data_IF_440038890845
#
_entry.id   IF_440038890845
#
_cell.length_a   1.000
_cell.length_b   1.000
_cell.length_c   1.000
_cell.angle_alpha   90.00
_cell.angle_beta   90.00
_cell.angle_gamma   90.00
#
_symmetry.space_group_name_H-M   'P 1'
#
loop_
_entity.id
_entity.type
_entity.pdbx_description
1 polymer ?
#
# COMPACT_ATOMS: atom_id res chain seq x y z
N UNK A 1 -3.91 -8.61 -3.85
CA UNK A 1 -3.10 -8.03 -2.57
C UNK A 1 -3.69 -6.99 -1.76
N UNK A 2 -3.52 -6.74 -0.44
CA UNK A 2 -5.04 -5.91 0.20
C UNK A 2 -5.01 -5.91 1.17
N UNK A 3 -4.93 -4.81 1.54
CA UNK A 3 -5.25 -4.40 2.79
C UNK A 3 -6.26 -3.30 3.69
N UNK A 4 -6.92 -3.56 5.06
CA UNK A 4 -8.09 -2.79 5.30
C UNK A 4 -7.32 -2.11 6.66
N UNK A 5 -7.26 -0.88 6.13
CA UNK A 5 -6.52 0.46 7.86
C UNK A 5 -8.17 0.40 8.38
N UNK A 6 -8.09 0.40 9.64
CA UNK A 6 -8.37 0.69 10.62
C UNK A 6 -8.01 2.11 11.08
N UNK A 7 -8.40 3.96 11.24
CA UNK A 7 -7.89 4.51 12.05
C UNK A 7 -8.95 4.74 13.12
N UNK A 8 -7.82 5.00 14.04
CA UNK A 8 -8.23 5.19 15.68
C UNK A 8 -7.15 6.37 15.99
N UNK A 9 -7.92 6.79 17.27
CA UNK A 9 -7.43 8.23 17.75
C UNK A 9 -6.71 7.62 19.26
N UNK A 10 -4.88 7.91 18.89
CA UNK A 10 -4.34 7.83 20.13
C UNK A 10 -3.00 8.68 20.37
N UNK A 11 -2.40 8.77 21.05
CA UNK A 11 -1.45 10.11 21.13
C UNK A 11 0.10 10.00 21.03
N UNK A 12 0.41 8.52 20.63
CA UNK A 12 1.39 7.73 20.34
C UNK A 12 1.97 7.21 18.47
N UNK A 13 2.45 8.50 18.01
CA UNK A 13 3.13 8.69 16.83
C UNK A 13 3.93 7.00 16.32
N UNK A 14 3.76 5.99 14.97
CA UNK A 14 4.27 5.18 14.99
C UNK A 14 4.97 5.28 13.11
N UNK A 15 6.17 4.46 13.18
CA UNK A 15 6.62 4.38 11.56
C UNK A 15 6.45 3.20 11.50
N UNK A 16 5.40 2.82 10.24
CA UNK A 16 5.23 1.59 10.21
C UNK A 16 6.11 0.71 8.56
N UNK A 17 6.72 0.13 8.24
CA UNK A 17 7.50 -0.46 7.62
C UNK A 17 6.27 -1.82 6.63
N UNK A 18 5.34 -1.56 5.37
CA UNK A 18 4.95 -2.96 4.65
C UNK A 18 5.04 -3.04 4.00
N UNK A 19 6.16 -4.24 3.61
CA UNK A 19 6.79 -4.77 2.08
C UNK A 19 5.61 -5.36 1.22
N UNK A 20 5.44 -4.85 0.56
CA UNK A 20 4.01 -5.03 -0.87
C UNK A 20 4.63 -6.15 -1.09
N UNK A 21 4.68 -7.14 -1.32
CA UNK A 21 4.86 -8.30 -2.01
C UNK A 21 4.14 -9.88 -1.08
N UNK A 22 3.99 -10.65 -2.17
CA UNK A 22 3.05 -12.03 -1.70
C UNK A 22 3.76 -12.88 -0.61
N UNK A 23 5.00 -12.76 -0.54
CA UNK A 23 5.50 -13.53 0.73
C UNK A 23 5.42 -12.88 1.38
N UNK A 24 4.74 -11.71 2.21
CA UNK A 24 4.44 -10.56 3.56
C UNK A 24 3.25 -11.61 4.01
N UNK A 25 3.44 -12.02 5.13
CA UNK A 25 2.38 -12.62 5.72
C UNK A 25 1.02 -11.81 6.21
N UNK A 26 1.24 -10.77 6.29
CA UNK A 26 -0.11 -9.62 6.44
C UNK A 26 -1.13 -9.99 5.48
N UNK A 27 -0.34 -10.33 4.64
CA UNK A 27 -1.32 -10.43 3.17
C UNK A 27 -2.02 -11.78 2.69
N UNK A 28 -1.11 -12.51 3.64
CA UNK A 28 -1.87 -13.93 3.75
C UNK A 28 -3.32 -14.50 5.32
N UNK A 29 -2.87 -13.38 6.36
CA UNK A 29 -3.42 -12.89 7.41
C UNK A 29 -4.92 -12.32 7.89
N UNK A 30 -5.32 -11.78 6.81
CA UNK A 30 -6.50 -10.88 6.10
C UNK A 30 -5.93 -9.97 6.04
N UNK A 31 -5.08 -8.80 5.88
CA UNK A 31 -4.64 -7.61 5.57
C UNK A 31 -4.98 -6.31 6.66
N UNK A 32 -5.59 -6.95 7.56
CA UNK A 32 -6.03 -6.01 8.63
C UNK A 32 -5.10 -5.16 9.17
N UNK A 33 -5.28 -3.96 9.40
CA UNK A 33 -4.11 -2.93 10.15
C UNK A 33 -5.39 -1.70 10.83
N UNK A 34 -4.74 -1.64 12.31
CA UNK A 34 -5.13 -1.00 12.77
C UNK A 34 -3.99 0.64 12.82
N UNK A 35 -4.41 1.78 12.85
CA UNK A 35 -3.31 3.33 12.58
C UNK A 35 -4.09 4.33 13.17
N UNK A 36 -3.54 5.46 13.66
CA UNK A 36 -3.52 5.76 14.43
C UNK A 36 -3.51 7.35 13.57
N UNK A 37 -4.14 8.55 14.11
CA UNK A 37 -3.89 9.73 13.65
C UNK A 37 -2.51 9.93 13.95
N UNK A 38 -1.69 10.65 12.84
CA UNK A 38 -0.04 11.30 13.21
C UNK A 38 0.64 9.91 12.73
N UNK A 39 0.27 8.83 12.24
CA UNK A 39 1.33 7.23 11.96
C UNK A 39 1.70 7.86 10.43
N UNK A 40 2.74 7.34 9.90
CA UNK A 40 3.38 6.89 9.04
C UNK A 40 3.50 5.74 8.52
N UNK A 41 3.22 5.16 7.52
CA UNK A 41 3.46 3.93 6.74
C UNK A 41 3.97 3.99 5.50
N UNK A 42 5.12 3.45 5.52
CA UNK A 42 5.96 2.82 4.19
C UNK A 42 4.91 1.63 3.74
N UNK A 43 4.81 2.02 2.15
CA UNK A 43 4.72 0.82 1.44
C UNK A 43 6.11 0.49 0.63
N UNK A 44 6.37 -0.71 0.94
CA UNK A 44 8.01 -0.99 0.10
C UNK A 44 7.84 -1.57 -0.98
N UNK A 45 7.79 -1.42 -2.24
CA UNK A 45 8.17 -2.20 -3.61
C UNK A 45 8.76 -3.59 -3.36
N UNK A 46 8.35 -4.92 -4.44
CA UNK A 46 9.59 -5.40 -4.39
C UNK A 46 10.83 -5.26 -4.56
N UNK A 47 11.83 -5.86 -4.05
CA UNK A 47 12.95 -5.16 -4.94
C UNK A 47 13.83 -5.95 -4.84
N UNK A 48 14.61 -6.42 -5.97
CA UNK A 48 15.42 -7.55 -5.64
C UNK A 48 17.00 -7.42 -6.46
N UNK A 49 17.60 -8.28 -6.17
CA UNK A 49 19.14 -8.01 -6.75
C UNK A 49 18.94 -8.47 -7.90
N UNK A 50 20.34 -7.97 -8.64
CA UNK A 50 20.20 -8.54 -10.56
C UNK A 50 20.95 -9.94 -10.41
N UNK A 51 21.41 -10.27 -9.51
CA UNK A 51 22.54 -11.41 -9.37
C UNK A 51 21.79 -12.71 -9.41
N UNK A 52 20.53 -12.75 -9.16
CA UNK A 52 19.49 -13.97 -9.04
C UNK A 52 18.45 -13.90 -9.82
N UNK A 53 19.13 -14.68 -11.39
CA UNK A 53 17.86 -15.11 -12.66
C UNK A 53 16.96 -15.76 -12.44
N UNK A 54 16.43 -16.26 -11.29
CA UNK A 54 15.26 -17.23 -11.33
C UNK A 54 14.33 -16.78 -10.36
N UNK A 55 14.37 -15.53 -10.19
CA UNK A 55 13.20 -15.14 -9.10
C UNK A 55 11.77 -14.86 -9.29
N UNK A 56 10.75 -14.93 -9.27
CA UNK A 56 9.35 -15.12 -9.42
C UNK A 56 9.06 -13.31 -9.31
N UNK A 57 9.65 -12.05 -10.27
CA UNK A 57 9.56 -11.11 -9.87
C UNK A 57 8.00 -10.82 -9.60
N UNK A 58 7.68 -9.69 -8.60
CA UNK A 58 6.24 -9.25 -8.36
C UNK A 58 6.47 -7.58 -9.03
N UNK A 59 5.63 -7.39 -9.94
CA UNK A 59 5.11 -6.07 -10.12
C UNK A 59 3.73 -5.65 -9.65
N UNK A 60 3.72 -4.65 -9.23
CA UNK A 60 2.30 -4.38 -8.31
C UNK A 60 1.54 -2.48 -8.97
N UNK A 61 0.91 -2.73 -8.65
CA UNK A 61 0.16 -1.23 -8.91
C UNK A 61 -0.55 -0.99 -7.06
N UNK A 62 -0.15 0.12 -6.49
CA UNK A 62 -1.20 0.12 -4.96
C UNK A 62 -2.17 0.88 -5.36
N UNK A 63 -3.42 1.03 -4.98
CA UNK A 63 -4.25 2.14 -5.17
C UNK A 63 -5.06 2.13 -3.96
N UNK A 64 -5.73 3.28 -3.72
CA UNK A 64 -7.01 3.34 -2.35
C UNK A 64 -7.85 3.17 -3.15
N UNK A 65 -8.48 2.75 -2.81
CA UNK A 65 -10.55 2.49 -3.10
C UNK A 65 -11.46 2.53 -2.06
N UNK A 66 -12.75 2.81 -2.65
CA UNK A 66 -13.80 2.64 -1.33
C UNK A 66 -13.70 1.27 -1.09
N UNK A 67 -15.13 1.11 -0.26
CA UNK A 67 -15.53 -0.43 0.44
C UNK A 67 -15.74 -1.30 -0.56
N UNK A 68 -16.63 -0.70 -1.68
CA UNK A 68 -17.51 -1.18 -2.85
C UNK A 68 -16.75 -1.93 -3.48
N UNK A 69 -15.65 -1.26 -4.23
CA UNK A 69 -14.20 -1.62 -5.05
C UNK A 69 -13.67 -2.58 -4.53
N UNK A 70 -13.15 -2.34 -3.50
CA UNK A 70 -12.80 -3.21 -2.89
C UNK A 70 -12.98 -4.75 -2.63
N UNK A 71 -14.09 -4.78 -2.55
CA UNK A 71 -14.79 -6.19 -2.35
C UNK A 71 -15.00 -6.88 -3.78
N UNK A 72 -14.76 -5.83 -4.85
CA UNK A 72 -15.09 -6.35 -6.15
C UNK A 72 -13.91 -6.42 -7.15
N UNK A 73 -12.62 -6.01 -6.07
CA UNK A 73 -11.34 -5.85 -6.73
C UNK A 73 -10.89 -5.01 -8.09
N UNK A 74 -11.99 -3.60 -8.08
CA UNK A 74 -12.09 -3.11 -9.26
C UNK A 74 -11.16 -1.49 -9.25
N UNK A 75 -10.49 -0.84 -9.60
CA UNK A 75 -9.21 -0.05 -9.74
C UNK A 75 -9.63 1.39 -10.67
N UNK A 76 -10.68 0.70 -12.35
CA UNK A 76 -10.60 1.37 -13.09
C UNK A 76 -10.64 2.97 -12.97
N UNK A 77 -11.50 3.32 -11.69
CA UNK A 77 -11.58 4.42 -11.80
C UNK A 77 -10.71 5.67 -10.27
N UNK A 78 -9.73 4.80 -10.46
CA UNK A 78 -9.15 5.24 -9.13
C UNK A 78 -7.49 5.71 -9.80
N UNK A 79 -6.77 6.42 -9.41
CA UNK A 79 -5.24 7.08 -9.51
C UNK A 79 -4.52 5.73 -8.63
N UNK A 80 -3.27 6.04 -9.42
CA UNK A 80 -2.34 4.72 -8.57
C UNK A 80 -1.56 5.80 -7.26
N UNK A 81 -1.34 4.95 -6.18
CA UNK A 81 -1.08 5.69 -5.51
C UNK A 81 1.01 5.44 -6.07
N UNK A 82 1.24 4.87 -6.09
CA UNK A 82 2.42 4.31 -6.52
C UNK A 82 2.39 2.94 -7.71
N UNK A 83 3.77 3.19 -8.19
CA UNK A 83 3.45 2.12 -9.51
C UNK A 83 4.84 1.17 -9.00
N UNK A 84 5.17 -0.02 -8.71
CA UNK A 84 5.83 -0.75 -8.04
C UNK A 84 6.60 -1.49 -9.71
N UNK A 85 7.07 -1.18 -10.30
CA UNK A 85 7.86 -1.36 -11.81
C UNK A 85 9.55 -0.98 -12.02
N UNK A 86 9.84 -1.02 -10.82
CA UNK A 86 11.29 -1.20 -10.86
C UNK A 86 12.15 -1.77 -10.00
N UNK A 87 11.90 -3.19 -10.08
CA UNK A 87 12.82 -3.97 -9.12
C UNK A 87 14.00 -4.07 -8.70
N UNK A 88 14.42 -3.47 -9.94
CA UNK A 88 15.90 -3.81 -9.93
C UNK A 88 16.87 -2.51 -9.93
N UNK A 89 15.64 -1.39 -9.23
CA UNK A 89 16.62 0.10 -9.39
C UNK A 89 17.78 -0.33 -8.16
N UNK A 90 18.70 0.73 -7.78
CA UNK A 90 19.37 1.16 -6.97
C UNK A 90 18.99 0.85 -5.86
N UNK A 91 17.47 1.56 -5.50
CA UNK A 91 17.13 1.37 -3.79
C UNK A 91 15.82 1.41 -4.30
N UNK A 92 14.86 0.66 -3.26
CA UNK A 92 13.36 0.15 -3.49
C UNK A 92 12.85 1.57 -3.47
N UNK A 93 11.79 1.76 -4.59
CA UNK A 93 10.19 2.29 -4.16
C UNK A 93 9.41 2.41 -3.04
N UNK A 94 9.21 3.35 -2.71
CA UNK A 94 8.67 3.48 -1.23
C UNK A 94 7.65 4.57 -1.59
N UNK A 95 6.35 4.18 -1.04
CA UNK A 95 5.06 5.08 -1.06
C UNK A 95 4.80 5.44 0.53
N UNK A 96 5.24 6.41 1.13
CA UNK A 96 5.19 7.07 2.56
C UNK A 96 3.69 7.74 2.90
N UNK A 97 2.95 7.22 3.16
CA UNK A 97 1.63 7.26 3.67
C UNK A 97 0.96 8.01 4.95
N UNK A 98 0.65 9.38 5.33
CA UNK A 98 0.30 10.24 6.29
C UNK A 98 -0.85 9.69 6.59
N UNK A 99 -1.10 9.04 7.94
CA UNK A 99 -2.58 9.11 8.18
C UNK A 99 -3.02 10.37 9.10
N UNK A 100 -3.33 11.43 8.32
CA UNK A 100 -3.74 12.91 8.81
C UNK A 100 -5.36 13.19 8.40
N UNK A 101 -5.99 13.81 9.40
CA UNK A 101 -7.51 13.96 8.93
C UNK A 101 -7.03 15.99 7.98
N UNK A 102 -5.75 16.52 8.04
CA UNK A 102 -6.23 17.85 7.01
C UNK A 102 -4.64 17.41 6.76
N UNK A 103 -4.91 17.75 4.73
CA UNK A 103 -3.26 17.50 4.11
C UNK A 103 -3.92 18.51 3.48
N UNK A 104 -2.40 19.20 2.51
CA UNK A 104 -1.97 20.15 1.98
C UNK A 104 -2.61 20.49 0.34
N UNK A 105 -2.25 19.18 0.16
CA UNK A 105 -2.89 18.68 -1.16
C UNK A 105 -4.36 18.31 -1.85
N UNK A 106 -4.93 18.70 -2.44
CA UNK A 106 -6.13 18.06 -3.34
C UNK A 106 -6.01 16.65 -3.62
N UNK A 107 -6.63 15.89 -3.84
CA UNK A 107 -6.35 14.31 -4.23
C UNK A 107 -5.55 13.40 -3.07
N UNK A 108 -5.36 13.39 -1.78
CA UNK A 108 -4.77 12.86 -1.06
C UNK A 108 -5.95 12.60 -0.13
N UNK A 109 -5.35 10.91 -0.02
CA UNK A 109 -6.55 10.93 1.31
C UNK A 109 -6.18 11.20 2.74
N UNK A 110 -7.22 11.93 2.86
CA UNK A 110 -8.25 12.20 4.56
C UNK A 110 -8.21 10.97 5.01
N UNK A 111 -7.58 11.07 6.21
CA UNK A 111 -8.06 9.87 7.44
C UNK A 111 -8.96 10.71 8.38
N UNK A 112 -10.06 10.01 8.95
CA UNK A 112 -10.66 10.25 9.98
C UNK A 112 -11.04 8.82 10.86
N UNK A 113 -11.23 9.90 12.49
CA UNK A 113 -11.13 8.86 13.39
C UNK A 113 -12.48 7.61 12.94
N UNK A 114 -12.55 6.36 13.50
CA UNK A 114 -13.17 5.36 13.39
C UNK A 114 -13.90 5.14 11.80
N UNK A 115 -12.64 5.17 10.98
CA UNK A 115 -13.25 4.90 9.83
C UNK A 115 -12.45 4.14 9.38
N UNK A 116 -12.80 3.20 7.96
CA UNK A 116 -11.94 2.13 7.14
C UNK A 116 -11.81 2.84 5.82
N UNK A 117 -10.12 2.31 5.65
CA UNK A 117 -9.28 2.56 4.19
C UNK A 117 -8.67 1.11 3.71
N UNK A 118 -9.10 1.15 2.84
CA UNK A 118 -9.26 -0.08 1.59
C UNK A 118 -8.37 -0.18 0.68
N UNK A 119 -7.06 -0.47 0.88
CA UNK A 119 -5.89 -0.15 -0.04
C UNK A 119 -5.88 -1.89 -0.89
N UNK A 120 -5.87 -1.98 -2.18
CA UNK A 120 -5.52 -3.11 -3.26
C UNK A 120 -4.35 -2.87 -4.09
N UNK A 121 -3.58 -3.85 -4.48
CA UNK A 121 -2.79 -4.06 -5.58
C UNK A 121 -3.46 -4.79 -6.87
N UNK A 122 -3.43 -4.14 -7.98
CA UNK A 122 -3.67 -4.79 -9.43
C UNK A 122 -1.56 -5.63 -9.35
N UNK A 123 -1.83 -7.19 -9.66
CA UNK A 123 -0.77 -7.77 -10.26
C UNK A 123 -0.45 -7.31 -11.43
N UNK A 124 0.38 -7.00 -12.28
CA UNK A 124 0.91 -7.00 -13.20
C UNK A 124 0.67 -8.52 -14.74
N UNK A 125 0.96 -9.56 -13.17
CA UNK A 125 1.33 -10.10 -14.46
C UNK A 125 2.85 -10.80 -14.83
N UNK A 126 3.18 -9.96 -15.64
CA UNK A 126 4.13 -9.46 -16.44
C UNK A 126 4.40 -8.24 -16.88
N UNK A 127 6.24 -7.82 -16.90
CA UNK A 127 5.76 -5.94 -17.69
C UNK A 127 5.11 -6.49 -19.21
N UNK A 128 4.16 -5.04 -19.46
CA UNK A 128 3.96 -4.96 -21.21
C UNK A 128 5.15 -4.35 -21.39
#
# INVERSE_FOLDING_TARGET
MSIICYANHRYQRQHLQIYWNSSNALFQSSGYLTVYLGDLIDFLCPYYDNEYTNLNIEYNTIYLVNENDYYHCNTTNYNPLIKCNKPFDLQPLVYTLSISKYLPYPNIPEFADGQYYYFISTSMGQLE
#
